data_IF_509295059606
#
_entry.id   IF_509295059606
#
_cell.length_a   1.000
_cell.length_b   1.000
_cell.length_c   1.000
_cell.angle_alpha   90.00
_cell.angle_beta   90.00
_cell.angle_gamma   90.00
#
_symmetry.space_group_name_H-M   'P 1'
#
loop_
_entity.id
_entity.type
_entity.pdbx_description
1 polymer ?
#
# COMPACT_ATOMS: atom_id res chain seq x y z
N UNK A 1 -14.20 -26.07 -4.91
CA UNK A 1 -14.01 -25.02 -3.68
C UNK A 1 -12.96 -24.65 -3.12
N UNK A 2 -12.58 -24.12 -2.36
CA UNK A 2 -11.05 -23.44 -2.14
C UNK A 2 -11.29 -24.34 -0.81
N UNK A 3 -9.74 -24.81 -0.42
CA UNK A 3 -9.42 -25.60 0.82
C UNK A 3 -8.91 -24.69 2.27
N UNK A 4 -10.16 -25.22 3.22
CA UNK A 4 -9.06 -24.05 4.08
C UNK A 4 -7.80 -23.77 4.60
N UNK A 5 -7.14 -24.48 4.15
CA UNK A 5 -5.76 -24.08 4.17
C UNK A 5 -5.32 -22.96 3.53
N UNK A 6 -5.77 -23.58 2.01
CA UNK A 6 -5.33 -22.17 1.23
C UNK A 6 -5.45 -20.65 1.43
N UNK A 7 -6.88 -20.37 2.03
CA UNK A 7 -7.19 -19.02 2.69
C UNK A 7 -6.38 -18.83 3.83
N UNK A 8 -6.17 -19.45 4.88
CA UNK A 8 -5.57 -18.94 5.92
C UNK A 8 -3.87 -18.57 5.52
N UNK A 9 -3.05 -19.36 4.97
CA UNK A 9 -2.30 -19.23 3.69
C UNK A 9 -2.44 -17.71 3.36
N UNK A 10 -3.61 -17.22 2.52
CA UNK A 10 -3.71 -15.97 2.42
C UNK A 10 -3.71 -14.63 3.11
N UNK A 11 -4.70 -15.35 4.22
CA UNK A 11 -4.21 -14.22 5.52
C UNK A 11 -2.97 -14.16 5.49
N UNK A 12 -1.88 -14.86 6.43
CA UNK A 12 -0.83 -14.88 6.69
C UNK A 12 -0.03 -14.23 5.54
N UNK A 13 -0.03 -14.49 4.26
CA UNK A 13 0.59 -13.73 3.45
C UNK A 13 0.44 -12.47 3.24
N UNK A 14 -0.85 -11.64 3.44
CA UNK A 14 -1.44 -10.34 3.66
C UNK A 14 -0.34 -9.77 4.95
N UNK A 15 -0.76 -10.20 6.01
CA UNK A 15 -0.33 -9.86 7.19
C UNK A 15 1.13 -9.75 7.28
N UNK A 16 2.36 -10.80 6.65
CA UNK A 16 3.08 -11.05 6.67
C UNK A 16 3.94 -9.48 5.42
N UNK A 17 3.35 -9.53 4.37
CA UNK A 17 3.80 -9.01 3.15
C UNK A 17 3.42 -6.70 3.89
N UNK A 18 2.29 -6.93 4.29
CA UNK A 18 1.77 -5.78 5.11
C UNK A 18 2.72 -5.48 6.31
N UNK A 19 2.95 -6.42 7.33
CA UNK A 19 3.97 -5.83 8.21
C UNK A 19 5.76 -5.59 7.64
N UNK A 20 5.93 -6.62 6.91
CA UNK A 20 7.32 -5.93 6.38
C UNK A 20 7.04 -4.86 5.64
N UNK A 21 6.22 -4.16 4.61
CA UNK A 21 6.22 -2.99 4.12
C UNK A 21 5.88 -2.03 5.25
N UNK A 22 5.37 -2.04 6.36
CA UNK A 22 5.35 -0.92 7.30
C UNK A 22 6.97 -0.86 7.94
N UNK A 23 7.26 -2.06 8.59
CA UNK A 23 8.49 -2.07 9.25
C UNK A 23 9.52 -1.39 8.05
N UNK A 24 9.60 -2.06 6.60
CA UNK A 24 10.40 -0.95 5.66
C UNK A 24 10.52 0.11 5.94
N UNK A 25 9.33 0.87 5.98
CA UNK A 25 9.34 2.54 5.88
C UNK A 25 9.52 2.77 6.85
N UNK A 26 9.29 1.98 8.28
CA UNK A 26 9.90 2.45 9.69
C UNK A 26 11.26 3.01 9.44
N UNK A 27 11.72 1.90 8.69
CA UNK A 27 13.00 2.03 9.43
C UNK A 27 13.74 2.59 8.05
N UNK A 28 13.37 3.49 6.83
CA UNK A 28 13.23 4.05 5.93
C UNK A 28 13.25 5.67 6.99
N UNK A 29 11.93 6.15 7.53
CA UNK A 29 12.21 7.11 8.73
C UNK A 29 13.17 7.20 9.76
N UNK A 30 13.77 5.77 10.06
CA UNK A 30 14.90 6.01 11.52
C UNK A 30 15.80 6.03 10.65
N UNK A 31 16.07 6.02 9.56
CA UNK A 31 17.78 6.33 9.06
C UNK A 31 17.74 7.61 8.06
N UNK A 32 16.57 8.08 7.77
CA UNK A 32 16.52 8.97 7.17
C UNK A 32 15.60 10.07 7.65
N UNK A 33 15.41 10.89 8.63
CA UNK A 33 13.93 11.31 9.19
C UNK A 33 14.31 12.73 8.62
N UNK A 34 14.98 13.50 7.83
CA UNK A 34 15.39 15.03 7.34
C UNK A 34 14.39 14.74 6.03
N UNK A 35 14.26 13.22 5.38
CA UNK A 35 13.42 13.36 4.24
C UNK A 35 11.99 13.58 4.41
N UNK A 36 11.85 13.24 5.44
CA UNK A 36 10.40 13.45 5.51
C UNK A 36 10.07 14.72 6.14
N UNK A 37 10.87 15.77 6.94
CA UNK A 37 10.61 17.02 6.73
C UNK A 37 11.46 17.89 5.74
N UNK A 38 11.50 17.77 4.85
CA UNK A 38 12.17 18.20 3.41
C UNK A 38 10.95 18.62 2.82
N UNK A 39 10.27 20.13 2.84
CA UNK A 39 8.77 20.22 2.19
C UNK A 39 8.97 20.15 0.61
N UNK A 40 10.51 20.05 -0.13
CA UNK A 40 10.74 20.43 -1.24
C UNK A 40 10.56 19.18 -1.97
N UNK A 41 10.72 17.68 -1.01
CA UNK A 41 10.44 16.39 -1.45
C UNK A 41 9.48 15.52 -1.16
N UNK A 42 8.44 15.22 -2.31
CA UNK A 42 7.38 15.23 -1.22
C UNK A 42 6.37 14.03 -0.80
N UNK A 43 7.09 13.02 -1.08
CA UNK A 43 6.32 11.29 -1.00
C UNK A 43 7.64 10.45 -0.74
N UNK A 44 6.60 9.38 -0.45
CA UNK A 44 7.75 8.44 0.08
C UNK A 44 8.45 7.51 -0.69
N UNK A 45 8.06 7.74 -2.15
CA UNK A 45 9.22 7.24 -3.09
C UNK A 45 10.50 8.36 -3.44
N UNK A 46 10.76 8.95 -2.29
CA UNK A 46 12.12 9.97 -1.97
C UNK A 46 13.21 8.82 -1.51
N UNK A 47 12.59 7.86 -0.07
CA UNK A 47 13.75 6.90 -0.04
C UNK A 47 13.59 5.85 -1.01
N UNK A 48 12.89 5.62 -2.27
CA UNK A 48 13.89 5.11 -2.74
C UNK A 48 14.64 5.13 -4.09
N UNK A 49 15.20 6.54 -3.67
CA UNK A 49 16.35 7.23 -4.33
C UNK A 49 17.73 7.43 -3.94
N UNK A 50 17.17 7.59 -2.35
CA UNK A 50 19.01 7.55 -1.39
C UNK A 50 19.19 6.53 -1.40
N UNK A 51 20.51 6.50 -1.58
CA UNK A 51 21.58 5.35 -1.07
C UNK A 51 21.17 4.76 0.21
N UNK A 52 20.64 5.43 1.42
CA UNK A 52 20.51 4.87 2.82
C UNK A 52 19.54 4.43 3.01
N UNK A 53 18.50 4.42 2.02
CA UNK A 53 17.18 4.00 2.57
C UNK A 53 16.84 3.38 1.15
N UNK A 54 17.11 3.32 0.02
CA UNK A 54 16.94 1.93 -1.34
C UNK A 54 16.73 0.73 -1.02
N UNK A 55 17.78 0.34 -0.03
CA UNK A 55 17.21 -1.01 0.50
C UNK A 55 16.16 -1.38 1.11
N UNK A 56 15.46 -0.67 2.50
CA UNK A 56 14.54 -0.96 3.07
C UNK A 56 13.44 -0.57 2.75
N UNK A 57 13.28 0.38 1.55
CA UNK A 57 12.11 0.95 1.01
C UNK A 57 11.97 -0.07 -0.34
N UNK A 58 12.91 -0.57 -1.39
CA UNK A 58 12.43 -1.99 -2.27
C UNK A 58 12.06 -3.24 -1.32
N UNK A 59 12.50 -3.31 0.07
CA UNK A 59 12.14 -4.45 0.79
C UNK A 59 10.66 -4.44 1.08
N UNK A 60 10.76 -2.65 1.36
CA UNK A 60 9.28 -3.08 1.84
C UNK A 60 7.78 -3.06 0.66
N UNK A 61 8.22 -2.84 -0.50
CA UNK A 61 7.21 -2.41 -1.70
C UNK A 61 7.66 -4.19 -2.10
N UNK A 62 8.40 -4.95 -2.64
CA UNK A 62 8.50 -6.02 -2.63
C UNK A 62 8.24 -7.50 -1.47
N UNK A 63 8.05 -6.87 -0.30
CA UNK A 63 7.44 -7.81 0.88
C UNK A 63 5.82 -7.71 0.91
N UNK A 64 5.19 -6.41 0.64
CA UNK A 64 3.96 -5.81 0.19
C UNK A 64 3.45 -6.67 -0.93
N UNK A 65 4.11 -6.51 -2.26
CA UNK A 65 3.90 -7.03 -3.69
C UNK A 65 3.74 -8.70 -3.50
N UNK A 66 4.51 -9.08 -2.71
CA UNK A 66 4.75 -11.04 -2.73
C UNK A 66 3.65 -11.43 -1.89
N UNK A 67 3.05 -10.53 -0.84
CA UNK A 67 2.11 -10.95 -0.13
C UNK A 67 0.92 -10.66 -0.50
N UNK A 68 0.68 -9.39 -1.46
CA UNK A 68 -0.45 -9.39 -1.89
C UNK A 68 -0.76 -10.47 -3.09
N UNK A 69 0.55 -10.72 -4.06
CA UNK A 69 0.37 -11.49 -5.13
C UNK A 69 0.47 -13.04 -4.54
N UNK A 70 0.77 -13.30 -3.60
CA UNK A 70 0.37 -14.94 -2.80
C UNK A 70 -1.31 -15.29 -2.59
N UNK A 71 -1.72 -14.18 -2.34
CA UNK A 71 -3.34 -13.88 -1.35
C UNK A 71 -3.70 -14.16 -2.43
N UNK A 72 -3.85 -13.58 -3.78
CA UNK A 72 -4.46 -13.39 -5.19
C UNK A 72 -4.80 -15.00 -5.67
N UNK A 73 -3.94 -15.67 -5.19
CA UNK A 73 -3.81 -17.06 -5.69
C UNK A 73 -4.36 -17.97 -4.87
N UNK A 74 -4.62 -17.47 -3.40
CA UNK A 74 -5.30 -17.98 -2.93
C UNK A 74 -6.81 -17.80 -2.38
N UNK A 75 -7.24 -16.86 -2.84
CA UNK A 75 -8.77 -15.98 -2.94
C UNK A 75 -9.15 -16.14 -3.86
N UNK A 76 -10.74 -16.55 -4.05
CA UNK A 76 -11.33 -16.46 -5.17
C UNK A 76 -11.82 -15.06 -5.84
N UNK A 77 -12.61 -14.70 -7.17
CA UNK A 77 -12.97 -13.92 -7.24
C UNK A 77 -14.03 -13.15 -6.84
N UNK A 78 -14.90 -12.14 -6.24
CA UNK A 78 -13.56 -10.67 -6.78
C UNK A 78 -12.56 -10.40 -5.74
N UNK A 79 -12.38 -10.70 -4.42
CA UNK A 79 -11.51 -10.27 -4.11
C UNK A 79 -9.83 -10.80 -4.29
N UNK A 80 -9.27 -11.79 -4.32
CA UNK A 80 -8.45 -12.20 -5.46
C UNK A 80 -7.82 -11.80 -6.70
N UNK A 81 -8.36 -11.16 -7.70
CA UNK A 81 -8.53 -9.98 -8.32
C UNK A 81 -8.06 -8.51 -7.73
N UNK A 82 -8.70 -8.13 -6.92
CA UNK A 82 -8.38 -6.80 -6.04
C UNK A 82 -6.74 -6.81 -5.39
N UNK A 83 -6.84 -8.10 -4.64
CA UNK A 83 -5.18 -8.29 -4.21
C UNK A 83 -4.38 -8.23 -5.59
N UNK A 84 -4.97 -8.46 -6.34
CA UNK A 84 -3.68 -8.92 -7.85
C UNK A 84 -3.42 -7.43 -8.10
N UNK A 85 -4.46 -6.69 -8.26
CA UNK A 85 -4.73 -5.25 -8.39
C UNK A 85 -3.77 -4.43 -7.81
N UNK A 86 -4.06 -4.92 -6.21
CA UNK A 86 -3.27 -4.05 -5.71
C UNK A 86 -1.61 -4.69 -5.98
N UNK A 87 -1.12 -6.00 -5.74
CA UNK A 87 0.05 -6.65 -5.92
C UNK A 87 1.04 -5.48 -7.34
N UNK A 88 0.01 -5.34 -8.47
CA UNK A 88 0.39 -4.65 -9.84
C UNK A 88 0.75 -3.32 -9.60
N UNK A 89 -0.39 -2.78 -8.86
CA UNK A 89 -0.34 -1.12 -8.28
C UNK A 89 1.16 -0.95 -7.92
N UNK A 90 1.94 -1.56 -6.45
CA UNK A 90 2.52 -1.70 -5.27
C UNK A 90 4.13 -1.72 -6.50
N UNK A 91 3.70 -2.61 -7.39
CA UNK A 91 5.10 -3.03 -8.16
C UNK A 91 5.23 -2.04 -9.17
N UNK A 92 4.36 -1.55 -10.29
CA UNK A 92 4.42 -0.50 -10.66
C UNK A 92 4.76 0.43 -9.69
N UNK A 93 4.58 1.26 -9.03
CA UNK A 93 5.20 1.63 -7.97
C UNK A 93 6.43 1.83 -7.77
N UNK A 94 7.03 0.87 -6.88
CA UNK A 94 8.12 0.36 -7.16
C UNK A 94 9.09 0.34 -7.97
N UNK A 95 8.70 0.06 -9.14
CA UNK A 95 9.43 0.02 -10.46
C UNK A 95 9.62 1.08 -10.88
N UNK A 96 8.84 2.21 -11.15
CA UNK A 96 8.65 3.75 -11.15
C UNK A 96 9.50 4.25 -10.67
N UNK A 97 9.78 4.12 -9.26
CA UNK A 97 10.33 4.83 -8.59
C UNK A 97 11.92 5.23 -8.85
N UNK A 98 12.39 4.26 -9.16
CA UNK A 98 13.82 4.60 -9.52
C UNK A 98 14.30 5.78 -11.33
N UNK A 99 13.34 5.39 -11.54
CA UNK A 99 13.75 6.06 -12.81
C UNK A 99 12.90 7.62 -12.83
N UNK A 100 12.03 7.95 -12.15
CA UNK A 100 10.91 9.16 -12.50
C UNK A 100 11.93 10.35 -11.99
N UNK A 101 12.71 10.12 -12.05
CA UNK A 101 13.60 11.80 -11.60
C UNK A 101 14.11 12.27 -13.37
N UNK A 102 14.81 11.11 -14.35
CA UNK A 102 15.49 10.99 -15.49
C UNK A 102 14.52 11.67 -16.04
N UNK A 103 13.32 12.33 -16.23
CA UNK A 103 12.38 13.15 -17.65
C UNK A 103 10.98 13.17 -16.65
N UNK A 104 10.53 13.90 -17.52
CA UNK A 104 8.78 14.23 -16.88
C UNK A 104 7.49 13.38 -17.19
N UNK A 105 7.56 12.68 -18.46
CA UNK A 105 6.94 11.27 -18.32
C UNK A 105 7.27 10.23 -17.80
N UNK A 106 8.45 10.25 -17.19
CA UNK A 106 8.37 8.95 -16.28
C UNK A 106 8.32 9.47 -14.77
N UNK A 107 8.25 11.09 -14.68
CA UNK A 107 7.25 11.76 -13.65
C UNK A 107 5.75 11.25 -13.66
N UNK A 108 5.54 11.73 -14.56
CA UNK A 108 3.52 11.44 -14.59
C UNK A 108 3.35 10.16 -14.42
N UNK A 109 4.24 9.28 -14.92
CA UNK A 109 3.63 7.74 -14.99
C UNK A 109 4.31 7.43 -13.54
N UNK A 110 5.42 7.55 -13.02
CA UNK A 110 5.03 7.53 -11.56
C UNK A 110 4.51 8.35 -10.52
N UNK A 111 3.78 9.21 -10.87
CA UNK A 111 2.65 9.77 -9.94
C UNK A 111 1.71 9.44 -9.89
N UNK A 112 1.08 8.75 -11.77
CA UNK A 112 -0.30 8.15 -12.22
C UNK A 112 -0.11 6.62 -11.23
N UNK A 113 0.88 5.65 -11.16
CA UNK A 113 0.73 4.90 -10.56
C UNK A 113 0.84 4.63 -9.13
N UNK A 114 1.21 6.06 -8.53
CA UNK A 114 0.98 6.36 -7.46
C UNK A 114 -0.25 6.76 -6.75
N UNK A 115 -1.35 7.55 -7.67
CA UNK A 115 -2.74 7.62 -7.76
C UNK A 115 -3.44 6.56 -7.52
N UNK A 116 -3.37 5.38 -8.46
CA UNK A 116 -3.79 4.02 -8.89
C UNK A 116 -3.59 3.19 -7.98
N UNK A 117 -2.49 3.44 -7.19
CA UNK A 117 -2.29 2.46 -6.11
C UNK A 117 -3.18 3.05 -4.63
N UNK A 118 -3.40 4.57 -4.65
CA UNK A 118 -3.99 5.10 -3.53
C UNK A 118 -5.59 4.66 -3.66
N UNK A 119 -5.90 4.73 -4.91
CA UNK A 119 -7.27 4.10 -5.25
C UNK A 119 -7.82 2.73 -5.22
N UNK A 120 -6.92 1.73 -5.65
CA UNK A 120 -7.34 0.63 -5.71
C UNK A 120 -6.84 -0.15 -4.52
N UNK A 121 -5.68 0.48 -3.56
CA UNK A 121 -5.98 0.16 -2.01
C UNK A 121 -7.01 0.94 -0.75
N UNK A 122 -7.80 2.03 -1.54
CA UNK A 122 -9.40 2.54 -0.85
C UNK A 122 -10.61 1.93 -1.15
N UNK A 123 -10.44 1.24 -2.36
CA UNK A 123 -11.56 0.28 -2.91
C UNK A 123 -11.92 -1.00 -2.13
N UNK A 124 -10.65 -1.36 -1.83
CA UNK A 124 -10.42 -2.87 -1.01
C UNK A 124 -10.75 -2.46 1.10
N UNK A 125 -10.45 -1.45 0.89
CA UNK A 125 -10.96 -0.46 2.07
C UNK A 125 -12.28 -0.50 2.29
N UNK A 126 -12.60 0.28 1.59
CA UNK A 126 -14.17 0.00 1.48
C UNK A 126 -15.39 -1.25 1.91
N UNK A 127 -14.33 -2.61 0.74
CA UNK A 127 -14.97 -3.86 0.76
C UNK A 127 -14.60 -4.51 2.36
N UNK A 128 -13.71 -4.26 2.68
CA UNK A 128 -13.42 -4.62 3.91
C UNK A 128 -14.47 -3.77 5.27
N UNK A 129 -14.46 -2.69 4.99
CA UNK A 129 -15.93 -2.32 6.10
C UNK A 129 -16.75 -2.90 5.47
N UNK A 130 -17.26 -3.60 4.21
CA UNK A 130 -18.54 -3.87 4.44
C UNK A 130 -18.79 -5.74 4.68
N UNK A 131 -17.46 -6.01 5.22
CA UNK A 131 -17.15 -7.30 5.80
C UNK A 131 -17.01 -6.85 7.67
N UNK A 132 -16.44 -5.43 7.87
CA UNK A 132 -15.89 -5.45 9.19
C UNK A 132 -16.55 -4.13 9.23
N UNK A 133 -17.59 -4.09 10.32
CA UNK A 133 -18.02 -2.44 10.59
C UNK A 133 -16.76 -1.44 11.65
N UNK A 134 -16.13 -2.43 12.31
CA UNK A 134 -15.17 -1.49 13.15
C UNK A 134 -14.04 -1.35 12.42
N UNK A 135 -13.52 -1.22 11.19
CA UNK A 135 -12.85 -0.47 10.20
C UNK A 135 -13.24 0.73 10.22
N UNK A 136 -14.32 1.47 10.46
CA UNK A 136 -14.38 2.48 10.18
C UNK A 136 -13.73 3.33 10.02
N UNK A 137 -13.21 3.60 11.56
CA UNK A 137 -11.87 4.87 11.69
C UNK A 137 -11.14 4.40 10.91
N UNK A 138 -10.53 3.57 10.46
CA UNK A 138 -9.65 2.83 9.32
C UNK A 138 -9.55 3.55 8.13
N UNK A 139 -11.20 3.28 8.13
CA UNK A 139 -11.13 3.80 6.52
C UNK A 139 -11.11 4.93 6.59
N UNK A 140 -12.12 5.93 7.68
CA UNK A 140 -11.89 7.15 7.47
C UNK A 140 -10.40 8.26 7.35
N UNK A 141 -9.35 7.43 8.60
CA UNK A 141 -8.52 7.45 8.07
C UNK A 141 -7.55 7.49 6.69
N UNK A 142 -7.68 6.43 6.11
CA UNK A 142 -7.84 6.21 4.73
C UNK A 142 -8.06 7.03 3.61
N UNK A 143 -9.23 7.90 3.85
CA UNK A 143 -10.39 8.70 3.27
C UNK A 143 -9.46 9.66 3.65
N UNK A 144 -9.28 10.13 4.80
CA UNK A 144 -8.46 11.89 4.94
C UNK A 144 -7.16 11.51 4.29
N UNK A 145 -6.48 10.45 4.75
CA UNK A 145 -4.76 10.48 3.87
C UNK A 145 -5.36 10.63 2.44
N UNK A 146 -6.41 9.92 1.46
CA UNK A 146 -6.02 10.45 0.04
C UNK A 146 -6.47 11.85 -0.26
N UNK A 147 -7.17 12.48 0.69
CA UNK A 147 -7.96 13.45 0.43
C UNK A 147 -6.95 14.50 0.55
N UNK A 148 -5.99 14.37 1.40
CA UNK A 148 -4.64 15.42 1.72
C UNK A 148 -3.58 14.98 1.01
N UNK A 149 -3.84 13.24 -0.17
CA UNK A 149 -2.72 13.36 -0.91
C UNK A 149 -3.12 13.86 -2.21
N UNK A 150 -4.68 14.22 -2.40
CA UNK A 150 -4.98 15.09 -3.35
C UNK A 150 -4.79 16.73 -3.41
N UNK A 151 -5.23 17.06 -2.31
CA UNK A 151 -4.74 18.39 -2.05
C UNK A 151 -3.11 18.64 -2.44
N UNK A 152 -2.11 17.40 -2.03
CA UNK A 152 -0.86 17.78 -2.32
C UNK A 152 -0.52 17.67 -3.71
N UNK A 153 -1.38 16.90 -4.71
CA UNK A 153 -0.92 16.84 -5.66
C UNK A 153 -1.70 18.10 -7.17
N UNK A 154 -2.64 18.61 -6.36
CA UNK A 154 -2.50 20.28 -7.00
C UNK A 154 -1.92 21.59 -6.54
N UNK A 155 -0.97 20.71 -5.83
CA UNK A 155 0.21 21.84 -5.26
C UNK A 155 -0.23 22.58 -3.85
N UNK A 156 -1.75 22.61 -3.61
CA UNK A 156 -1.80 23.19 -2.28
C UNK A 156 -1.69 23.23 -0.67
N UNK A 157 -0.82 21.67 -0.73
CA UNK A 157 -0.35 21.36 0.37
C UNK A 157 1.00 21.03 0.25
N UNK A 158 2.21 20.20 1.13
CA UNK A 158 3.15 19.84 0.95
C UNK A 158 3.21 18.68 2.11
N UNK A 159 2.32 17.55 2.43
CA UNK A 159 1.80 16.78 2.71
C UNK A 159 2.25 15.39 2.48
N UNK A 160 2.20 15.27 1.08
CA UNK A 160 2.06 14.19 0.28
C UNK A 160 2.84 12.82 1.14
N UNK A 161 4.19 12.92 1.75
CA UNK A 161 4.52 11.96 2.84
C UNK A 161 3.58 11.46 3.88
N UNK A 162 3.14 12.18 4.48
CA UNK A 162 1.94 11.58 5.81
C UNK A 162 0.63 11.11 5.30
N UNK A 163 -0.06 11.99 4.00
CA UNK A 163 -0.88 11.61 3.04
C UNK A 163 -0.36 9.75 3.10
N UNK A 164 0.60 9.30 2.00
CA UNK A 164 0.97 7.97 2.00
C UNK A 164 1.27 7.34 2.35
N UNK A 165 1.90 7.35 3.75
CA UNK A 165 1.93 6.71 4.94
C UNK A 165 0.81 6.56 5.51
N UNK A 166 -0.24 7.69 6.18
CA UNK A 166 -1.31 7.33 6.65
C UNK A 166 -2.20 6.17 6.03
N UNK A 167 -2.32 6.58 4.44
CA UNK A 167 -3.19 5.44 3.34
C UNK A 167 -2.31 4.16 3.57
N UNK A 168 -1.07 4.24 3.47
CA UNK A 168 -0.52 2.59 3.48
C UNK A 168 -0.84 2.11 4.59
N UNK A 169 -0.77 2.53 6.24
CA UNK A 169 -0.81 1.86 7.26
C UNK A 169 -2.73 1.28 7.52
N UNK A 170 -3.29 2.10 6.74
CA UNK A 170 -4.94 2.19 6.52
C UNK A 170 -4.97 1.07 6.21
N UNK A 171 -4.41 1.09 4.79
CA UNK A 171 -4.77 -0.28 4.31
C UNK A 171 -4.02 -1.58 4.43
N UNK A 172 -2.85 -1.41 5.43
CA UNK A 172 -2.62 -2.81 5.48
C UNK A 172 -3.23 -3.61 6.89
N UNK A 173 -4.06 -2.34 7.88
CA UNK A 173 -5.15 -3.08 8.54
C UNK A 173 -5.73 -3.81 8.09
N UNK A 174 -6.83 -2.90 7.04
CA UNK A 174 -7.77 -3.26 6.25
C UNK A 174 -7.92 -4.32 5.22
N UNK A 175 -6.43 -4.85 4.64
CA UNK A 175 -6.07 -5.80 3.62
C UNK A 175 -5.93 -7.29 4.77
N UNK A 176 -5.34 -7.04 5.87
CA UNK A 176 -5.21 -8.24 6.57
C UNK A 176 -6.21 -8.50 7.19
N UNK A 177 -7.50 -7.58 7.31
CA UNK A 177 -8.63 -7.97 8.07
C UNK A 177 -9.57 -8.38 7.07
N UNK A 178 -9.34 -7.90 5.84
CA UNK A 178 -10.36 -8.37 4.92
C UNK A 178 -10.06 -10.01 4.33
N UNK A 179 -8.59 -10.07 4.40
CA UNK A 179 -8.44 -11.49 3.81
C UNK A 179 -8.60 -12.49 5.29
N UNK A 180 -8.93 -12.08 6.95
CA UNK A 180 -8.67 -12.73 7.50
C UNK A 180 -10.50 -13.13 7.26
N UNK A 181 -11.37 -12.31 7.00
CA UNK A 181 -12.83 -12.25 6.82
C UNK A 181 -13.29 -13.12 5.92
N UNK A 182 -12.53 -12.95 4.72
CA UNK A 182 -12.36 -14.08 3.57
C UNK A 182 -12.36 -15.26 4.12
N UNK A 183 -11.41 -16.00 5.37
CA UNK A 183 -11.33 -17.23 5.19
C UNK A 183 -12.13 -17.68 6.46
N UNK A 184 -12.36 -16.98 7.28
CA UNK A 184 -13.41 -16.81 8.49
C UNK A 184 -14.61 -17.61 7.45
N UNK A 185 -15.67 -16.79 6.94
CA UNK A 185 -16.65 -17.02 6.13
C UNK A 185 -17.10 -18.18 5.08
N UNK A 186 -15.71 -19.16 5.50
CA UNK A 186 -15.96 -20.45 4.44
C UNK A 186 -15.78 -21.46 5.55
N UNK A 187 -15.54 -21.30 6.83
CA UNK A 187 -15.34 -22.41 7.78
C UNK A 187 -16.68 -22.93 8.46
N UNK A 188 -17.79 -21.96 7.99
CA UNK A 188 -19.24 -22.05 8.54
C UNK A 188 -19.55 -22.79 7.41
#
# INVERSE_FOLDING_TARGET
MARPHRLATAARSVAWGQSVFVGGLLACVALAPHLVLKASEVGVSNFGVHATTVVPYGVAFVGSVVGLARASRHVRRPYGEAFAACAVCYGAALVTTYPYHLDTGLKDLHDATGIATMVVSFGLGVVALARERRLAPVLAAHLAGLAVGTVTLVGAWHLLFAAQVSTSVAFSVEATVLAQRVALARST
#
